data_IF_425720854451
#
_entry.id   IF_425720854451
#
_cell.length_a   1.000
_cell.length_b   1.000
_cell.length_c   1.000
_cell.angle_alpha   90.00
_cell.angle_beta   90.00
_cell.angle_gamma   90.00
#
_symmetry.space_group_name_H-M   'P 1'
#
loop_
_entity.id
_entity.type
_entity.pdbx_description
1 polymer ?
#
# COMPACT_ATOMS: atom_id res chain seq x y z
N UNK A 1 9.70 7.94 4.77
CA UNK A 1 9.36 6.84 4.31
C UNK A 1 9.60 7.42 2.29
N UNK A 2 9.98 5.91 1.99
CA UNK A 2 9.80 5.99 0.49
C UNK A 2 8.50 6.60 -0.02
N UNK A 3 9.50 7.39 -0.80
CA UNK A 3 8.03 8.80 -1.81
C UNK A 3 7.34 7.53 -2.69
N UNK A 4 7.57 6.32 -3.13
CA UNK A 4 6.82 5.78 -3.97
C UNK A 4 5.48 4.76 -3.28
N UNK A 5 5.88 5.24 -1.96
CA UNK A 5 4.78 4.77 -0.53
C UNK A 5 3.82 5.83 -0.33
N UNK A 6 3.69 7.02 -0.63
CA UNK A 6 2.97 8.24 -0.32
C UNK A 6 1.44 7.87 -1.19
N UNK A 7 0.63 8.21 0.22
CA UNK A 7 -1.01 8.18 -0.27
C UNK A 7 -1.15 9.17 -1.43
N UNK A 8 -0.67 10.11 -1.72
CA UNK A 8 -0.70 11.07 -2.49
C UNK A 8 -0.08 11.55 -3.43
N UNK A 9 0.40 10.02 -4.06
CA UNK A 9 1.02 10.44 -4.88
C UNK A 9 0.59 9.42 -6.11
N UNK A 10 0.03 10.52 -7.05
CA UNK A 10 -0.83 10.18 -8.38
C UNK A 10 -0.28 8.64 -8.69
N UNK A 11 -1.41 8.28 -9.44
CA UNK A 11 -1.22 6.76 -9.95
C UNK A 11 -0.50 7.39 -11.77
N UNK A 12 0.19 5.92 -11.92
CA UNK A 12 1.21 6.30 -13.50
C UNK A 12 2.28 5.37 -13.05
N UNK A 13 3.28 5.76 -13.85
CA UNK A 13 5.02 5.20 -13.89
C UNK A 13 5.92 6.09 -13.27
N UNK A 14 6.44 5.69 -11.61
CA UNK A 14 7.15 6.40 -11.05
C UNK A 14 8.22 6.17 -11.35
N UNK A 15 9.76 6.18 -11.33
CA UNK A 15 11.20 6.18 -10.85
C UNK A 15 11.11 5.40 -9.62
N UNK A 16 11.96 4.42 -9.64
CA UNK A 16 12.44 3.50 -8.72
C UNK A 16 14.11 2.80 -8.53
N UNK A 17 14.20 2.39 -7.74
CA UNK A 17 15.47 1.77 -7.60
C UNK A 17 16.16 1.25 -8.51
N UNK A 18 17.44 1.07 -8.89
CA UNK A 18 18.44 0.42 -9.79
C UNK A 18 17.69 0.10 -11.34
N UNK A 19 17.63 1.70 -11.27
CA UNK A 19 16.93 2.08 -13.15
C UNK A 19 15.57 1.36 -13.07
N UNK A 20 14.85 0.70 -12.07
CA UNK A 20 13.22 0.21 -12.44
C UNK A 20 12.47 1.20 -11.96
N UNK A 21 11.35 1.08 -12.89
CA UNK A 21 9.76 1.67 -12.46
C UNK A 21 9.15 1.10 -11.67
N UNK A 22 8.19 1.48 -11.29
CA UNK A 22 6.96 0.84 -10.93
C UNK A 22 5.92 1.65 -11.04
N UNK A 23 4.37 0.92 -11.42
CA UNK A 23 3.71 1.04 -11.89
C UNK A 23 2.21 1.34 -10.47
N UNK A 24 1.91 2.46 -9.96
CA UNK A 24 1.12 3.19 -9.34
C UNK A 24 -0.18 3.08 -9.42
N UNK A 25 -0.98 2.49 -9.23
CA UNK A 25 -2.46 2.34 -9.31
C UNK A 25 -3.39 1.83 -7.99
N UNK A 26 -4.02 3.03 -7.87
CA UNK A 26 -4.54 3.52 -6.61
C UNK A 26 -3.41 2.94 -4.96
N UNK A 27 -3.79 1.94 -4.34
CA UNK A 27 -2.99 1.96 -3.87
C UNK A 27 -1.56 0.70 -3.64
N UNK A 28 -2.13 0.39 -5.06
CA UNK A 28 -1.14 -0.91 -4.98
C UNK A 28 0.03 -0.19 -5.98
N UNK A 29 1.24 -0.84 -5.69
CA UNK A 29 2.36 -0.35 -6.63
C UNK A 29 3.00 -1.62 -7.12
N UNK A 30 3.00 -1.89 -8.34
CA UNK A 30 3.79 -3.00 -8.93
C UNK A 30 5.33 -2.80 -9.83
N UNK A 31 6.12 -3.80 -10.12
CA UNK A 31 7.10 -3.59 -11.04
C UNK A 31 6.94 -3.18 -12.20
N UNK A 32 7.31 -2.14 -13.14
CA UNK A 32 6.89 -2.47 -14.30
C UNK A 32 6.88 -3.43 -15.64
N UNK A 33 6.27 -3.93 -15.81
CA UNK A 33 6.45 -4.90 -17.11
C UNK A 33 5.73 -6.33 -16.17
N UNK A 34 5.36 -6.38 -14.74
CA UNK A 34 5.17 -7.61 -14.15
C UNK A 34 3.90 -7.68 -12.68
N UNK A 35 3.50 -8.62 -12.40
CA UNK A 35 2.61 -8.46 -11.23
C UNK A 35 3.36 -8.41 -10.11
N UNK A 36 4.65 -8.56 -10.05
CA UNK A 36 5.07 -8.33 -8.86
C UNK A 36 4.89 -7.36 -8.04
N UNK A 37 4.46 -7.04 -6.77
CA UNK A 37 4.00 -6.02 -5.76
C UNK A 37 5.85 -5.27 -5.41
N UNK A 38 5.30 -4.33 -5.54
CA UNK A 38 6.47 -3.30 -5.11
C UNK A 38 6.09 -2.51 -3.58
N UNK A 39 4.90 -2.71 -3.23
CA UNK A 39 4.37 -1.82 -1.96
C UNK A 39 2.73 -1.39 -2.17
N UNK A 40 2.45 -1.20 -1.35
CA UNK A 40 1.18 -0.43 -0.93
C UNK A 40 0.91 0.58 -0.52
N UNK A 41 0.80 2.02 -0.73
CA UNK A 41 -0.08 3.16 -0.53
C UNK A 41 -1.15 3.12 0.41
N UNK A 42 -1.16 2.03 1.41
CA UNK A 42 -2.15 2.14 2.23
C UNK A 42 -2.59 2.68 3.89
N UNK A 43 -3.33 3.44 4.36
CA UNK A 43 -3.14 4.42 5.29
C UNK A 43 -3.45 3.11 6.55
N UNK A 44 -2.98 3.45 7.83
CA UNK A 44 -3.04 2.61 8.79
C UNK A 44 -4.22 2.82 9.49
N UNK A 45 -5.26 3.40 9.20
CA UNK A 45 -6.99 3.47 9.47
C UNK A 45 -7.81 2.76 8.41
N UNK A 46 -7.07 2.18 6.95
CA UNK A 46 -7.63 1.40 6.54
C UNK A 46 -7.46 0.07 6.81
N UNK A 47 -6.28 -0.19 6.90
CA UNK A 47 -5.33 -1.68 7.41
C UNK A 47 -6.22 -1.66 8.76
N UNK A 48 -6.56 -1.16 9.78
CA UNK A 48 -6.94 -1.43 11.14
C UNK A 48 -8.72 -2.05 10.73
N UNK A 49 -9.15 -1.35 10.01
CA UNK A 49 -10.80 -1.57 9.65
C UNK A 49 -10.45 -2.52 8.97
N UNK A 50 -9.87 -2.94 7.66
CA UNK A 50 -9.90 -4.19 7.14
C UNK A 50 -9.06 -5.55 7.89
N UNK A 51 -8.21 -5.02 9.23
CA UNK A 51 -8.62 -6.39 10.06
C UNK A 51 -9.72 -6.83 10.88
N UNK A 52 -10.14 -6.06 11.47
CA UNK A 52 -11.55 -5.71 11.89
C UNK A 52 -12.43 -6.67 11.15
N UNK A 53 -12.22 -6.26 10.00
CA UNK A 53 -13.62 -6.77 9.09
C UNK A 53 -13.19 -8.55 8.90
N UNK A 54 -11.75 -8.59 8.76
CA UNK A 54 -12.11 -9.88 8.22
C UNK A 54 -11.98 -10.90 9.11
N UNK A 55 -11.59 -10.38 10.29
CA UNK A 55 -11.03 -11.33 11.51
C UNK A 55 -12.61 -11.80 12.62
N UNK A 56 -13.10 -10.70 12.38
CA UNK A 56 -14.79 -10.61 12.89
C UNK A 56 -14.34 -10.10 14.05
N UNK A 57 -13.39 -8.89 14.83
CA UNK A 57 -12.87 -8.34 15.74
C UNK A 57 -13.21 -6.57 16.07
N UNK A 58 -13.43 -6.29 17.20
CA UNK A 58 -13.47 -5.21 17.28
C UNK A 58 -12.34 -4.09 17.16
N UNK A 59 -12.43 -2.92 16.90
CA UNK A 59 -11.55 -1.59 16.42
C UNK A 59 -10.61 -1.94 17.25
N UNK A 60 -10.93 -2.09 18.56
CA UNK A 60 -10.32 -2.11 20.30
C UNK A 60 -9.56 -2.93 19.85
N UNK A 61 -9.73 -4.20 19.37
CA UNK A 61 -8.49 -5.32 19.84
C UNK A 61 -8.29 -5.32 17.75
N UNK A 62 -8.63 -4.90 17.34
CA UNK A 62 -7.79 -4.61 15.72
C UNK A 62 -6.67 -3.44 16.23
N UNK A 63 -6.89 -2.22 16.43
CA UNK A 63 -5.61 -1.30 17.16
C UNK A 63 -4.53 -1.92 17.67
N UNK A 64 -4.37 -3.08 18.38
CA UNK A 64 -3.43 -3.72 19.14
C UNK A 64 -2.34 -4.25 18.29
N UNK A 65 -2.99 -4.64 17.40
CA UNK A 65 -2.06 -4.77 15.64
C UNK A 65 -1.80 -3.73 15.10
N UNK A 66 -1.73 -2.87 14.98
CA UNK A 66 -1.49 -1.50 14.32
C UNK A 66 -0.31 -1.02 14.64
#
# INVERSE_FOLDING_TARGET
AMKILDPNLKDGIHQWRDGKRIVKEGAKSCLEGTTTLAGRAVTLDTCVRNFAKFNVCSLGEAIKCA
#
